data_IF_488328530790
#
_entry.id   IF_488328530790
#
_cell.length_a   1.000
_cell.length_b   1.000
_cell.length_c   1.000
_cell.angle_alpha   90.00
_cell.angle_beta   90.00
_cell.angle_gamma   90.00
#
_symmetry.space_group_name_H-M   'P 1'
#
loop_
_entity.id
_entity.type
_entity.pdbx_description
1 polymer ?
#
# COMPACT_ATOMS: atom_id res chain seq x y z
N UNK A 1 15.22 4.63 10.70
CA UNK A 1 14.12 4.53 11.87
C UNK A 1 13.13 5.60 11.69
N UNK A 2 12.61 6.78 12.20
CA UNK A 2 11.44 6.99 11.74
C UNK A 2 11.12 7.45 10.22
N UNK A 3 12.32 7.83 9.54
CA UNK A 3 12.16 7.67 7.47
C UNK A 3 10.92 6.16 7.07
N UNK A 4 12.41 5.55 7.55
CA UNK A 4 11.21 4.19 7.40
C UNK A 4 10.13 3.67 7.57
N UNK A 5 9.57 4.20 8.75
CA UNK A 5 8.36 4.15 9.17
C UNK A 5 7.49 4.71 8.43
N UNK A 6 7.83 6.30 8.59
CA UNK A 6 6.67 7.09 7.86
C UNK A 6 6.78 6.68 6.37
N UNK A 7 7.31 5.92 5.40
CA UNK A 7 7.21 5.49 4.65
C UNK A 7 6.46 4.59 4.08
N UNK A 8 6.52 3.39 5.19
CA UNK A 8 5.63 2.08 5.85
C UNK A 8 4.22 2.51 5.76
N UNK A 9 3.97 3.37 6.66
CA UNK A 9 2.33 3.97 6.82
C UNK A 9 1.87 4.78 5.74
N UNK A 10 2.56 5.42 4.87
CA UNK A 10 2.31 6.13 3.93
C UNK A 10 2.01 4.87 2.78
N UNK A 11 2.57 4.14 2.93
CA UNK A 11 2.34 2.63 1.54
C UNK A 11 1.10 2.45 2.14
N UNK A 12 1.01 1.84 3.35
CA UNK A 12 -0.49 1.24 4.34
C UNK A 12 -1.57 1.85 3.83
N UNK A 13 -1.64 3.59 4.07
CA UNK A 13 -2.68 4.32 3.82
C UNK A 13 -3.17 3.86 2.25
N UNK A 14 -2.16 4.01 1.50
CA UNK A 14 -2.30 3.96 -0.50
C UNK A 14 -3.15 3.05 -0.41
N UNK A 15 -2.51 1.76 0.46
CA UNK A 15 -2.73 0.47 -0.44
C UNK A 15 -4.59 0.99 0.15
N UNK A 16 -4.75 0.63 1.65
CA UNK A 16 -6.34 0.79 1.85
C UNK A 16 -7.10 2.27 1.12
N UNK A 17 -6.93 2.87 0.57
CA UNK A 17 -7.50 3.84 0.11
C UNK A 17 -7.79 3.28 -1.20
N UNK A 18 -7.19 2.40 -1.92
CA UNK A 18 -7.03 1.99 -3.31
C UNK A 18 -8.21 1.12 -3.01
N UNK A 19 -7.71 0.24 -2.14
CA UNK A 19 -8.92 -1.09 -1.90
C UNK A 19 -10.30 0.06 -1.30
N UNK A 20 -10.91 0.82 -0.80
CA UNK A 20 -11.77 1.13 -0.50
C UNK A 20 -12.64 1.78 -1.53
N UNK A 21 -11.50 2.32 -2.35
CA UNK A 21 -11.94 3.24 -3.98
C UNK A 21 -12.86 1.89 -5.03
N UNK A 22 -12.05 0.83 -4.72
CA UNK A 22 -12.48 -0.18 -5.41
C UNK A 22 -14.42 -0.65 -4.87
N UNK A 23 -14.50 -0.58 -3.56
CA UNK A 23 -15.40 -0.86 -2.86
C UNK A 23 -16.60 -0.23 -3.18
N UNK A 24 -16.04 1.15 -3.47
CA UNK A 24 -17.35 2.08 -3.74
C UNK A 24 -17.55 2.21 -5.28
N UNK A 25 -16.69 1.95 -6.35
CA UNK A 25 -17.00 1.37 -7.59
C UNK A 25 -17.72 0.42 -8.14
N UNK A 26 -17.98 -0.79 -7.23
CA UNK A 26 -18.41 -1.77 -6.88
C UNK A 26 -19.76 -1.55 -6.25
N UNK A 27 -19.62 -0.71 -5.22
CA UNK A 27 -20.92 -0.58 -4.59
C UNK A 27 -21.76 -0.10 -5.81
N UNK A 28 -21.21 1.32 -6.29
CA UNK A 28 -21.96 2.28 -7.19
C UNK A 28 -22.27 1.72 -8.47
N UNK A 29 -22.06 0.29 -8.89
CA UNK A 29 -22.25 -0.22 -10.04
C UNK A 29 -21.72 0.21 -11.41
N UNK A 30 -20.85 0.65 -10.92
CA UNK A 30 -19.66 1.88 -12.12
C UNK A 30 -18.88 0.64 -12.48
N UNK A 31 -19.12 0.69 -14.28
CA UNK A 31 -18.10 0.33 -14.93
C UNK A 31 -16.92 0.94 -15.24
N UNK A 32 -16.08 0.64 -15.00
CA UNK A 32 -14.57 1.30 -14.99
C UNK A 32 -14.11 0.40 -16.10
N UNK A 33 -13.10 1.78 -16.92
CA UNK A 33 -12.31 1.31 -18.10
C UNK A 33 -11.38 0.58 -18.04
N UNK A 34 -11.11 -0.50 -18.59
CA UNK A 34 -9.82 -1.65 -18.19
C UNK A 34 -8.62 -1.25 -17.97
N UNK A 35 -8.37 0.15 -18.78
CA UNK A 35 -7.06 0.51 -18.58
C UNK A 35 -6.87 1.24 -16.53
N UNK A 36 -8.03 1.69 -16.56
CA UNK A 36 -8.04 2.27 -15.04
C UNK A 36 -8.29 1.28 -14.10
N UNK A 37 -8.58 0.29 -14.64
CA UNK A 37 -8.87 -0.84 -13.27
C UNK A 37 -7.38 -1.69 -13.17
N UNK A 38 -6.89 -1.64 -14.44
CA UNK A 38 -5.44 -2.21 -14.61
C UNK A 38 -4.64 -1.13 -13.43
N UNK A 39 -4.29 -0.14 -13.71
CA UNK A 39 -3.95 0.99 -13.00
C UNK A 39 -4.29 0.98 -11.33
N UNK A 40 -5.23 0.67 -11.05
CA UNK A 40 -5.96 0.51 -9.79
C UNK A 40 -5.37 -0.66 -8.88
N UNK A 41 -4.86 -1.75 -9.47
CA UNK A 41 -4.81 -3.14 -9.08
C UNK A 41 -3.27 -2.84 -9.13
N UNK A 42 -2.58 -2.73 -10.06
CA UNK A 42 -1.20 -1.85 -10.38
C UNK A 42 -0.56 -1.35 -9.09
N UNK A 43 -1.38 -0.50 -8.80
CA UNK A 43 -0.95 0.56 -7.78
C UNK A 43 -1.22 0.21 -6.62
N UNK A 44 -1.87 -0.51 -5.92
CA UNK A 44 -2.32 -1.32 -5.23
C UNK A 44 -1.48 -2.30 -5.07
N UNK A 45 -1.43 -3.29 -5.76
CA UNK A 45 -0.01 -4.26 -5.44
C UNK A 45 1.43 -3.50 -5.23
N UNK A 46 1.81 -2.63 -6.33
CA UNK A 46 3.04 -1.72 -5.95
C UNK A 46 3.04 -1.27 -4.10
N UNK A 47 2.07 -0.84 -3.85
CA UNK A 47 1.91 0.23 -2.55
C UNK A 47 2.08 -1.10 -1.65
N UNK A 48 1.19 -2.46 -1.14
CA UNK A 48 1.49 -3.51 -0.36
C UNK A 48 2.61 -4.09 -0.69
N UNK A 49 3.42 -4.34 -1.49
CA UNK A 49 4.69 -4.48 -1.69
C UNK A 49 5.75 -3.66 -1.38
N UNK A 50 5.29 -2.99 -1.04
CA UNK A 50 6.27 -1.30 -0.38
C UNK A 50 6.03 -1.46 0.65
N UNK A 51 4.89 -1.59 1.55
CA UNK A 51 4.42 -1.47 3.19
C UNK A 51 5.39 -2.80 3.58
N UNK A 52 5.76 -4.23 2.61
CA UNK A 52 6.11 -5.76 3.20
C UNK A 52 7.83 -5.29 3.36
N UNK A 53 8.44 -4.83 2.07
CA UNK A 53 9.46 -4.45 2.23
C UNK A 53 10.13 -3.25 3.32
N UNK A 54 9.26 -2.24 3.41
CA UNK A 54 9.58 -1.44 4.49
C UNK A 54 9.40 -2.15 5.33
N UNK A 55 8.64 -2.33 5.94
CA UNK A 55 8.10 -2.99 7.49
C UNK A 55 9.19 -4.10 7.60
N UNK A 56 9.83 -4.83 6.50
CA UNK A 56 10.84 -6.36 6.68
C UNK A 56 12.42 -5.39 7.58
N UNK A 57 12.47 -4.37 6.24
CA UNK A 57 13.70 -3.39 6.74
C UNK A 57 13.86 -2.43 8.11
N UNK A 58 12.77 -1.92 8.54
CA UNK A 58 12.48 -0.95 10.05
C UNK A 58 12.34 -2.58 10.71
N UNK A 59 11.72 -3.62 10.45
CA UNK A 59 12.29 -4.40 11.64
C UNK A 59 13.93 -4.86 12.20
N UNK A 60 14.43 -5.47 10.84
CA UNK A 60 15.68 -5.42 11.14
C UNK A 60 16.61 -4.22 11.53
N UNK A 61 16.17 -3.21 10.94
CA UNK A 61 17.03 -2.21 11.69
C UNK A 61 16.66 -2.05 13.38
N UNK A 62 15.48 -2.23 13.62
CA UNK A 62 15.14 -2.16 15.30
C UNK A 62 15.76 -3.07 16.00
N UNK A 63 15.74 -4.32 16.09
CA UNK A 63 16.57 -5.35 16.29
C UNK A 63 17.90 -5.03 16.36
N UNK A 64 18.82 -4.98 15.87
CA UNK A 64 19.87 -4.28 15.35
C UNK A 64 20.35 -3.09 16.22
N UNK A 65 19.82 -2.28 16.50
CA UNK A 65 19.83 -1.16 17.47
C UNK A 65 19.62 -1.44 18.96
N UNK A 66 18.57 -2.15 19.12
CA UNK A 66 18.36 -3.14 20.32
C UNK A 66 18.75 -4.19 21.11
N UNK A 67 20.16 -4.43 20.33
CA UNK A 67 20.88 -5.51 20.86
C UNK A 67 22.07 -5.91 20.11
#
# INVERSE_FOLDING_TARGET
MAELKDITDTNATLANDLKFFQEQIDAAGLTVPKSVQELLNESQKKSSDRVKMFGEVYSQEKERIYH
#
